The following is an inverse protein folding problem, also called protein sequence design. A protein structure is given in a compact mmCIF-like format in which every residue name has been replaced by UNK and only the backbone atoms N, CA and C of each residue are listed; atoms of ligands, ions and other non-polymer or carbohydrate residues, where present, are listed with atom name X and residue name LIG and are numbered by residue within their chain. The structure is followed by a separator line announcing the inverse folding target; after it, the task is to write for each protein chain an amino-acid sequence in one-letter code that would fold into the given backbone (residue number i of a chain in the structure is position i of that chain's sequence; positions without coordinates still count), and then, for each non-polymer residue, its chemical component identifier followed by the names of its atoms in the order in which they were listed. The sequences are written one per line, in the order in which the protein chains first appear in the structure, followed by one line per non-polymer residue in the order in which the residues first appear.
data_IF_948493148058
#
_entry.id   IF_948493148058
#
_cell.length_a   1.000
_cell.length_b   1.000
_cell.length_c   1.000
_cell.angle_alpha   90.00
_cell.angle_beta   90.00
_cell.angle_gamma   90.00
#
_symmetry.space_group_name_H-M   'P 1'
#
loop_
_entity.id
_entity.type
_entity.pdbx_description
1 polymer ?
#
# COMPACT_ATOMS: atom_id res chain seq x y z
N UNK A 1 -14.38 17.94 -31.32
CA UNK A 1 -13.69 17.24 -30.36
C UNK A 1 -13.22 18.35 -29.01
N UNK A 2 -13.58 18.05 -28.16
CA UNK A 2 -13.09 18.61 -26.74
C UNK A 2 -11.76 18.18 -26.37
N UNK A 3 -10.86 18.97 -26.39
CA UNK A 3 -9.09 19.08 -25.67
C UNK A 3 -9.26 18.57 -24.23
N UNK A 4 -8.84 17.77 -23.81
CA UNK A 4 -9.02 17.75 -22.48
C UNK A 4 -7.76 18.36 -21.90
N UNK A 5 -7.60 19.84 -20.84
CA UNK A 5 -6.94 20.46 -20.77
C UNK A 5 -6.31 20.17 -19.40
N UNK A 6 -4.90 20.12 -19.10
CA UNK A 6 -4.28 19.61 -17.92
C UNK A 6 -4.92 20.61 -16.93
N UNK A 7 -4.94 20.01 -15.68
CA UNK A 7 -5.34 20.52 -14.69
C UNK A 7 -4.44 21.62 -14.49
N UNK A 8 -4.34 23.09 -13.71
CA UNK A 8 -3.21 23.69 -12.99
C UNK A 8 -2.54 23.07 -11.89
N UNK A 9 -3.20 22.07 -11.18
CA UNK A 9 -2.42 21.30 -10.08
C UNK A 9 -3.54 19.90 -9.81
N UNK A 10 -2.57 18.85 -9.48
CA UNK A 10 -3.60 17.66 -8.64
C UNK A 10 -3.41 17.86 -7.11
N UNK A 11 -4.46 17.64 -6.93
CA UNK A 11 -4.77 17.48 -5.37
C UNK A 11 -4.22 16.37 -5.16
N UNK A 12 -3.13 16.42 -4.18
CA UNK A 12 -3.37 14.70 -3.40
C UNK A 12 -4.36 14.32 -2.73
N UNK A 13 -4.60 12.87 -2.93
CA UNK A 13 -5.60 12.75 -2.59
C UNK A 13 -5.27 11.12 -1.53
N UNK A 14 -6.00 11.27 -0.77
CA UNK A 14 -6.02 9.91 0.21
C UNK A 14 -5.57 7.99 -0.38
N UNK A 15 -5.76 8.55 -1.57
CA UNK A 15 -5.38 7.14 -3.13
C UNK A 15 -3.91 7.10 -3.66
N UNK A 16 -3.29 8.42 -3.45
CA UNK A 16 -2.06 8.98 -4.07
C UNK A 16 -1.26 8.68 -2.84
N UNK A 17 -1.42 9.00 -1.63
CA UNK A 17 -0.90 8.40 -0.66
C UNK A 17 -0.81 6.99 -0.19
N UNK A 18 -2.01 6.70 0.15
CA UNK A 18 -2.02 5.02 0.00
C UNK A 18 -0.74 4.21 -0.86
N UNK A 19 -0.83 4.83 -2.23
CA UNK A 19 -0.04 3.89 -3.38
C UNK A 19 1.17 4.65 -2.80
N UNK A 20 1.63 5.74 -2.48
CA UNK A 20 2.86 6.26 -2.36
C UNK A 20 3.29 5.12 -1.24
N UNK A 21 2.89 4.94 -0.24
CA UNK A 21 3.37 3.91 1.14
C UNK A 21 3.45 2.44 0.67
N UNK A 22 2.65 2.16 0.07
CA UNK A 22 2.95 0.57 -0.62
C UNK A 22 4.18 0.46 -1.58
N UNK A 23 4.78 1.57 -2.36
CA UNK A 23 5.40 1.89 -3.21
C UNK A 23 6.61 2.18 -2.16
N UNK A 24 6.30 2.46 -1.44
CA UNK A 24 7.89 2.53 -0.07
C UNK A 24 7.95 1.82 0.38
N UNK A 25 7.41 0.84 1.13
CA UNK A 25 6.64 -0.48 1.88
C UNK A 25 7.63 -1.67 0.85
N UNK A 26 7.72 -1.59 -0.44
CA UNK A 26 7.84 -2.28 -1.46
C UNK A 26 9.75 -1.94 -1.79
N UNK A 27 10.07 -1.05 -1.63
CA UNK A 27 11.28 -0.30 -1.86
C UNK A 27 12.26 -1.10 -0.42
N UNK A 28 11.57 -0.30 0.57
CA UNK A 28 12.01 -0.83 1.91
C UNK A 28 12.29 -2.19 1.75
N UNK A 29 11.48 -3.32 1.34
CA UNK A 29 11.55 -4.35 1.63
C UNK A 29 13.21 -4.82 0.52
N UNK A 30 12.72 -4.23 -0.94
CA UNK A 30 14.14 -5.06 -2.02
C UNK A 30 15.26 -4.22 -1.24
N UNK A 31 15.77 -2.89 -0.72
CA UNK A 31 16.75 -3.00 -0.04
C UNK A 31 17.39 -3.45 1.47
N UNK A 32 16.40 -3.92 1.99
CA UNK A 32 16.62 -4.29 3.32
C UNK A 32 16.06 -6.59 2.92
N UNK A 33 16.53 -6.90 1.66
CA UNK A 33 16.02 -8.33 1.45
C UNK A 33 16.95 -8.92 2.25
N UNK A 34 17.38 -8.90 3.31
CA UNK A 34 18.16 -9.69 4.56
C UNK A 34 17.38 -10.69 5.39
N UNK A 35 16.46 -10.82 5.19
CA UNK A 35 15.93 -11.69 6.08
C UNK A 35 14.90 -13.09 5.63
N UNK A 36 14.17 -13.74 6.62
CA UNK A 36 13.18 -14.81 6.59
C UNK A 36 12.09 -14.35 5.40
N UNK A 37 11.90 -15.36 4.75
CA UNK A 37 10.33 -14.68 3.62
C UNK A 37 10.41 -13.53 3.22
N UNK A 38 11.62 -13.11 2.94
CA UNK A 38 11.51 -11.51 1.97
C UNK A 38 11.00 -11.68 0.93
N UNK A 39 11.26 -12.99 0.05
CA UNK A 39 10.61 -13.14 -1.16
C UNK A 39 9.33 -13.37 -1.52
N UNK A 40 8.50 -14.03 -0.32
CA UNK A 40 7.01 -13.73 0.12
C UNK A 40 6.64 -12.94 0.25
N UNK A 41 7.38 -12.18 1.29
CA UNK A 41 6.50 -10.82 1.88
C UNK A 41 6.46 -9.79 0.33
N UNK A 42 7.74 -9.90 -0.35
CA UNK A 42 7.25 -9.07 -1.93
C UNK A 42 6.62 -9.57 -2.72
N UNK A 43 6.39 -10.76 -2.96
CA UNK A 43 5.58 -11.39 -3.77
C UNK A 43 4.04 -11.18 -2.99
N UNK A 44 3.65 -10.98 -2.11
CA UNK A 44 2.49 -10.40 -1.21
C UNK A 44 1.86 -8.81 -1.72
N UNK A 45 3.25 -8.18 -1.33
CA UNK A 45 3.09 -6.97 -1.28
C UNK A 45 2.34 -6.20 -2.57
N UNK A 46 3.15 -7.20 -3.95
CA UNK A 46 2.55 -7.18 -5.25
C UNK A 46 1.66 -7.66 -5.94
N UNK A 47 0.98 -9.09 -5.25
CA UNK A 47 -0.21 -9.09 -5.07
C UNK A 47 -1.36 -8.14 -4.60
N UNK A 48 -1.23 -7.41 -3.54
CA UNK A 48 -2.12 -6.68 -2.32
C UNK A 48 -2.00 -5.23 -3.62
N UNK A 49 -0.76 -5.01 -4.37
CA UNK A 49 -0.84 -3.79 -5.36
C UNK A 49 -1.35 -4.03 -6.79
N UNK A 50 -1.92 -5.11 -7.31
CA UNK A 50 -2.18 -5.39 -8.08
C UNK A 50 -3.24 -5.05 -8.74
N UNK A 51 -3.52 -4.71 -9.85
CA UNK A 51 -4.90 -3.86 -10.85
C UNK A 51 -5.84 -4.88 -10.31
N UNK A 52 -6.12 -6.06 -9.89
CA UNK A 52 -7.51 -6.32 -9.39
C UNK A 52 -7.58 -6.14 -7.98
N UNK A 53 -6.59 -5.86 -7.31
CA UNK A 53 -6.55 -5.60 -5.46
C UNK A 53 -6.84 -3.97 -5.65
N UNK A 54 -6.10 -3.19 -6.11
CA UNK A 54 -5.97 -1.54 -6.07
C UNK A 54 -7.88 -0.94 -6.43
N UNK A 55 -8.50 -2.41 -7.03
CA UNK A 55 -10.13 -1.40 -7.55
C UNK A 55 -10.97 -2.03 -6.37
N UNK A 56 -10.36 -2.72 -5.34
CA UNK A 56 -11.60 -3.27 -4.35
C UNK A 56 -10.37 -3.68 -2.81
N UNK A 57 -10.75 -2.24 -2.29
CA UNK A 57 -10.43 -2.04 -0.99
C UNK A 57 -10.01 -3.11 0.41
N UNK A 58 -11.48 -3.27 0.05
CA UNK A 58 -11.72 -4.94 0.85
C UNK A 58 -10.47 -6.11 0.87
N UNK A 59 -10.33 -6.54 -0.57
CA UNK A 59 -9.02 -7.35 -1.40
C UNK A 59 -7.82 -6.89 -0.16
N UNK A 60 -7.55 -5.78 -0.66
CA UNK A 60 -6.49 -4.88 -0.37
C UNK A 60 -6.17 -5.33 1.40
N UNK A 61 -7.43 -5.27 1.76
CA UNK A 61 -6.84 -4.51 3.29
C UNK A 61 -6.77 -6.26 3.78
N UNK A 62 -7.24 -7.41 3.57
CA UNK A 62 -7.12 -8.98 3.51
C UNK A 62 -5.59 -8.72 3.34
N UNK A 63 -5.17 -9.06 1.77
CA UNK A 63 -3.38 -9.04 1.58
C UNK A 63 -2.64 -8.55 2.62
N UNK A 64 -2.96 -7.04 2.93
CA UNK A 64 -2.08 -6.26 3.74
C UNK A 64 -2.32 -6.53 5.39
N UNK A 65 -3.07 -7.42 5.85
CA UNK A 65 -3.26 -8.68 7.30
C UNK A 65 -2.21 -9.80 7.05
N UNK A 66 -2.05 -10.38 6.02
CA UNK A 66 -1.24 -11.38 5.69
C UNK A 66 0.39 -10.65 5.19
N UNK A 67 0.71 -9.78 5.15
CA UNK A 67 2.01 -9.08 4.69
C UNK A 67 2.49 -8.64 6.11
N UNK A 68 1.69 -7.72 6.62
CA UNK A 68 2.07 -7.69 8.44
C UNK A 68 2.37 -8.80 9.04
N UNK A 69 1.76 -10.20 8.84
CA UNK A 69 1.96 -11.10 9.78
C UNK A 69 2.99 -11.80 9.22
N UNK A 70 3.19 -12.25 8.14
CA UNK A 70 4.61 -12.33 7.38
C UNK A 70 5.80 -11.32 8.02
N UNK A 71 5.85 -10.25 7.97
CA UNK A 71 6.89 -9.24 8.56
C UNK A 71 7.44 -9.71 9.58
N UNK A 72 5.92 -9.43 10.46
CA UNK A 72 6.35 -10.23 12.62
C UNK A 72 6.85 -11.27 12.42
N UNK A 73 6.43 -12.39 11.93
CA UNK A 73 7.27 -13.59 11.94
C UNK A 73 8.28 -14.12 11.73
N UNK A 74 8.54 -13.10 10.82
CA UNK A 74 9.95 -13.05 9.73
C UNK A 74 11.16 -12.68 10.43
N UNK A 75 10.73 -11.91 11.65
CA UNK A 75 11.74 -10.75 12.63
C UNK A 75 12.42 -9.74 11.04
N UNK A 76 11.30 -8.78 10.29
CA UNK A 76 11.97 -8.13 9.37
C UNK A 76 12.95 -6.62 10.00
N UNK A 77 13.47 -6.31 9.25
CA UNK A 77 13.97 -5.22 9.68
C UNK A 77 13.21 -3.86 10.11
N UNK A 78 13.79 -3.42 10.93
CA UNK A 78 12.46 -2.35 11.95
C UNK A 78 12.08 -0.85 10.51
N UNK A 79 12.71 -0.86 9.95
CA UNK A 79 12.95 0.01 8.27
C UNK A 79 11.13 -0.66 7.80
N UNK A 80 11.21 -1.85 7.60
CA UNK A 80 9.89 -2.83 6.96
C UNK A 80 8.98 -2.72 7.83
N UNK A 81 8.94 -2.44 9.20
CA UNK A 81 7.93 -2.76 10.14
C UNK A 81 7.45 -0.96 10.11
N UNK A 82 8.24 -0.40 10.12
CA UNK A 82 7.80 1.00 10.13
C UNK A 82 6.98 1.72 8.72
N UNK A 83 7.71 1.29 7.52
CA UNK A 83 6.40 1.29 6.38
C UNK A 83 5.49 0.44 6.04
N UNK A 84 5.35 -0.39 6.98
CA UNK A 84 3.73 -1.37 7.58
C UNK A 84 3.04 -0.41 8.39
N UNK A 85 3.34 -0.03 9.28
CA UNK A 85 2.62 0.81 9.85
C UNK A 85 1.92 2.36 8.96
N UNK A 86 2.94 2.85 7.72
CA UNK A 86 2.28 3.82 6.89
C UNK A 86 1.61 3.30 6.05
N UNK A 87 2.24 2.21 5.52
CA UNK A 87 0.78 1.53 5.05
C UNK A 87 -0.55 1.39 5.57
N UNK A 88 -0.78 1.18 7.31
CA UNK A 88 -1.50 0.38 7.48
C UNK A 88 -2.03 2.00 7.75
N UNK A 89 -1.84 3.01 8.36
CA UNK A 89 -2.28 4.83 8.46
C UNK A 89 -2.98 5.04 6.83
N UNK A 90 -1.99 5.09 6.11
CA UNK A 90 -2.82 5.53 4.61
C UNK A 90 -4.34 4.56 4.40
N UNK A 91 -4.08 3.22 4.48
CA UNK A 91 -5.39 2.45 4.11
C UNK A 91 -6.27 2.43 5.40
N UNK A 92 -6.15 2.68 6.42
CA UNK A 92 -7.33 3.06 7.06
C UNK A 92 -7.64 4.88 7.28
N UNK A 93 -6.92 5.24 6.82
CA UNK A 93 -7.77 7.04 6.07
C UNK A 93 -8.31 6.72 4.56
N UNK A 94 -7.80 6.01 4.00
CA UNK A 94 -8.64 5.41 2.84
C UNK A 94 -9.78 4.97 2.90
N UNK A 95 -9.66 4.09 3.50
CA UNK A 95 -11.50 3.55 4.00
C UNK A 95 -11.92 4.46 4.69
N UNK A 96 -11.46 4.84 5.70
CA UNK A 96 -12.78 6.47 6.46
C UNK A 96 -13.10 6.84 5.12
N UNK A 97 -12.24 7.87 3.91
CA UNK A 97 -13.02 8.50 2.93
C UNK A 97 -13.92 7.70 2.12
N UNK A 98 -13.56 6.33 2.13
CA UNK A 98 -14.92 5.53 1.27
C UNK A 98 -15.83 5.48 1.92
N UNK A 99 -15.98 5.49 3.38
CA UNK A 99 -17.45 5.42 4.00
C UNK A 99 -17.95 6.54 4.22
N UNK A 100 -17.57 7.42 4.23
CA UNK A 100 -17.67 9.14 4.22
C UNK A 100 -18.06 8.97 2.90
N UNK A 101 -17.73 8.80 1.62
CA UNK A 101 -18.59 8.89 0.72
C UNK A 101 -17.45 10.19 -0.31
N UNK A 102 -15.84 10.25 0.26
CA UNK A 102 -15.31 11.46 -0.25
C UNK A 102 -14.68 10.61 -1.33
N UNK A 103 -14.41 9.68 -1.56
CA UNK A 103 -13.70 9.01 -2.56
C UNK A 103 -14.70 7.42 -3.08
N UNK A 104 -15.11 7.17 -4.24
CA UNK A 104 -15.44 6.12 -4.83
C UNK A 104 -15.46 4.95 -5.79
#
# INVERSE_FOLDING_TARGET
MTFITEPTHYHQTVLSDLQGSWSLLRESVVENYNFDNAAKLLFHIDEATSWESVRNLAIMKNSFILIKNIALQSHAPQVILEAIEEVQYDLDETLQALKDGEIS
#
